data_IF_027581800740
#
_entry.id   IF_027581800740
#
_cell.length_a   1.000
_cell.length_b   1.000
_cell.length_c   1.000
_cell.angle_alpha   90.00
_cell.angle_beta   90.00
_cell.angle_gamma   90.00
#
_symmetry.space_group_name_H-M   'P 1'
#
loop_
_entity.id
_entity.type
_entity.pdbx_description
1 polymer ?
#
# COMPACT_ATOMS: atom_id res chain seq x y z
N UNK A 1 -3.26 -5.75 20.79
CA UNK A 1 -3.53 -4.62 19.57
C UNK A 1 -4.70 -5.15 18.82
N UNK A 2 -5.52 -4.10 18.48
CA UNK A 2 -6.67 -4.28 17.72
C UNK A 2 -6.47 -4.66 16.28
N UNK A 3 -7.26 -5.63 15.69
CA UNK A 3 -7.55 -5.68 14.22
C UNK A 3 -6.50 -5.29 13.26
N UNK A 4 -7.09 -3.63 12.78
CA UNK A 4 -6.71 -2.99 12.03
C UNK A 4 -5.21 -2.48 12.53
N UNK A 5 -4.61 -2.67 13.50
CA UNK A 5 -3.25 -2.40 13.54
C UNK A 5 -2.82 -3.59 13.38
N UNK A 6 -3.17 -4.87 13.52
CA UNK A 6 -2.34 -6.17 13.19
C UNK A 6 -2.26 -6.11 11.46
N UNK A 7 -3.08 -5.57 10.95
CA UNK A 7 -3.15 -5.98 9.29
C UNK A 7 -2.28 -4.73 9.44
N UNK A 8 -2.43 -3.72 9.46
CA UNK A 8 -1.55 -2.48 9.40
C UNK A 8 0.27 -2.78 9.12
N UNK A 9 0.39 -3.83 10.10
CA UNK A 9 1.61 -4.27 10.83
C UNK A 9 2.12 -5.55 9.52
N UNK A 10 0.86 -6.24 8.74
CA UNK A 10 0.94 -7.41 7.81
C UNK A 10 1.52 -6.11 6.34
N UNK A 11 0.70 -5.65 6.12
CA UNK A 11 1.12 -4.68 5.72
C UNK A 11 2.18 -3.92 5.05
N UNK A 12 2.72 -3.59 6.30
CA UNK A 12 4.26 -2.62 5.87
C UNK A 12 5.26 -4.30 6.05
N UNK A 13 4.97 -5.69 6.37
CA UNK A 13 5.97 -6.50 5.95
C UNK A 13 5.74 -6.98 4.67
N UNK A 14 4.56 -6.56 3.87
CA UNK A 14 4.76 -7.28 2.62
C UNK A 14 4.95 -6.09 1.47
N UNK A 15 4.64 -5.01 2.45
CA UNK A 15 5.76 -3.60 1.18
C UNK A 15 7.33 -3.58 1.46
N UNK A 16 7.71 -3.66 3.13
CA UNK A 16 9.05 -4.23 3.34
C UNK A 16 9.37 -5.23 2.34
N UNK A 17 9.21 -5.98 2.23
CA UNK A 17 9.27 -7.44 1.08
C UNK A 17 9.85 -6.90 -0.18
N UNK A 18 8.21 -6.39 -0.58
CA UNK A 18 8.17 -5.80 -2.01
C UNK A 18 9.37 -4.97 -1.88
N UNK A 19 9.75 -4.18 -1.48
CA UNK A 19 11.13 -3.23 -1.37
C UNK A 19 12.67 -3.81 -1.93
N UNK A 20 12.54 -5.29 -1.07
CA UNK A 20 13.71 -5.88 -1.55
C UNK A 20 13.71 -6.98 -2.43
N UNK A 21 12.49 -7.09 -2.90
CA UNK A 21 12.22 -8.02 -3.96
C UNK A 21 12.71 -7.31 -5.52
N UNK A 22 12.83 -6.19 -5.65
CA UNK A 22 12.83 -5.82 -7.07
C UNK A 22 14.87 -5.74 -7.43
N UNK A 23 15.50 -6.26 -7.06
CA UNK A 23 16.77 -6.53 -6.82
C UNK A 23 17.90 -7.64 -7.13
N UNK A 24 17.17 -8.62 -7.67
CA UNK A 24 17.74 -9.81 -8.15
C UNK A 24 18.31 -10.37 -9.73
N UNK A 25 19.01 -9.35 -10.30
CA UNK A 25 19.10 -10.07 -11.50
C UNK A 25 21.29 -9.07 -11.56
N UNK A 26 22.28 -9.61 -10.93
CA UNK A 26 23.15 -9.88 -11.39
C UNK A 26 24.06 -9.77 -10.10
N UNK A 27 24.87 -10.83 -10.29
CA UNK A 27 26.09 -10.56 -9.32
C UNK A 27 26.91 -10.06 -9.75
N UNK A 28 27.68 -8.49 -9.69
CA UNK A 28 29.19 -8.21 -10.05
C UNK A 28 29.26 -6.77 -9.08
N UNK A 29 30.43 -7.19 -8.16
CA UNK A 29 31.27 -5.49 -7.40
C UNK A 29 30.20 -4.66 -6.58
N UNK A 30 30.92 -4.69 -5.67
CA UNK A 30 30.90 -3.33 -4.57
C UNK A 30 30.08 -2.74 -4.57
N UNK A 31 29.08 -2.28 -3.49
CA UNK A 31 28.56 -1.37 -2.79
C UNK A 31 27.78 -0.50 -3.27
N UNK A 32 26.53 -1.22 -3.44
CA UNK A 32 25.04 -0.89 -3.57
C UNK A 32 24.14 -1.02 -3.32
N UNK A 33 24.12 0.28 -2.19
CA UNK A 33 23.16 0.74 -1.29
C UNK A 33 21.45 -0.03 -2.05
N UNK A 34 21.20 -0.61 -1.35
CA UNK A 34 19.95 -1.47 -1.79
C UNK A 34 18.38 -0.17 -1.84
N UNK A 35 18.07 0.16 -3.05
CA UNK A 35 17.34 0.63 -2.93
C UNK A 35 16.02 1.02 -3.26
N UNK A 36 15.52 1.57 -1.58
CA UNK A 36 14.23 1.24 -1.09
C UNK A 36 13.35 2.38 -1.89
N UNK A 37 12.63 2.32 -2.98
CA UNK A 37 12.02 3.10 -3.88
C UNK A 37 10.55 3.92 -3.14
N UNK A 38 10.43 3.31 -2.17
CA UNK A 38 9.19 3.81 -1.06
C UNK A 38 9.68 4.59 0.33
N UNK A 39 11.00 4.28 0.65
CA UNK A 39 11.99 5.08 1.32
C UNK A 39 11.88 6.36 0.81
N UNK A 40 12.97 6.37 -0.50
CA UNK A 40 13.16 7.44 -1.06
C UNK A 40 12.21 8.57 -1.24
N UNK A 41 10.33 7.88 -2.06
CA UNK A 41 9.50 8.46 -2.30
C UNK A 41 9.36 9.55 -0.70
N UNK A 42 9.30 8.58 0.22
CA UNK A 42 8.88 8.85 1.22
C UNK A 42 9.93 10.00 1.97
N UNK A 43 11.07 10.06 1.48
CA UNK A 43 12.27 11.25 1.96
C UNK A 43 11.99 12.34 1.31
N UNK A 44 11.30 12.30 -0.19
CA UNK A 44 11.07 13.16 -1.12
C UNK A 44 10.09 13.98 -0.80
N UNK A 45 8.73 13.35 -0.33
CA UNK A 45 7.75 14.12 0.06
C UNK A 45 7.76 14.76 1.80
N UNK A 46 8.47 14.19 2.68
CA UNK A 46 7.83 14.84 3.90
C UNK A 46 8.42 16.50 3.93
N UNK A 47 9.78 16.52 3.10
CA UNK A 47 10.11 17.81 3.51
C UNK A 47 9.53 18.88 2.52
N UNK A 48 9.19 18.38 1.52
CA UNK A 48 8.31 18.90 0.20
C UNK A 48 6.41 19.84 1.43
N UNK A 49 5.67 18.80 1.64
CA UNK A 49 4.79 18.99 2.58
C UNK A 49 5.27 19.88 4.25
N UNK A 50 6.60 19.42 4.66
CA UNK A 50 6.56 20.32 5.77
C UNK A 50 6.93 21.97 5.47
N UNK A 51 7.94 22.06 4.61
CA UNK A 51 8.65 23.46 4.07
C UNK A 51 7.20 24.46 3.36
N UNK A 52 6.87 25.60 3.80
CA UNK A 52 5.37 26.45 3.59
C UNK A 52 6.13 27.26 2.17
N UNK A 53 7.22 27.32 1.82
CA UNK A 53 8.23 27.74 0.69
C UNK A 53 7.55 26.66 -0.47
N UNK A 54 8.43 25.32 -0.24
CA UNK A 54 8.34 24.38 -0.79
C UNK A 54 6.77 23.64 -1.50
N UNK A 55 6.21 24.14 -0.23
CA UNK A 55 4.56 23.61 -0.58
C UNK A 55 4.12 24.78 -1.78
N UNK A 56 4.28 25.85 -1.74
CA UNK A 56 4.14 26.94 -2.41
C UNK A 56 4.44 26.73 -3.86
N UNK A 57 5.70 26.85 -3.87
CA UNK A 57 6.41 26.42 -5.30
C UNK A 57 6.00 24.85 -5.76
N UNK A 58 5.82 24.00 -5.15
CA UNK A 58 4.78 22.83 -5.86
C UNK A 58 3.73 22.64 -6.26
N UNK A 59 3.21 24.02 -5.53
CA UNK A 59 1.57 23.89 -5.96
C UNK A 59 1.33 25.30 -7.38
N UNK A 60 2.24 25.88 -7.21
CA UNK A 60 2.72 27.10 -8.62
C UNK A 60 2.60 26.38 -9.72
N UNK A 61 3.63 24.98 -9.49
CA UNK A 61 4.42 24.17 -10.90
C UNK A 61 3.01 23.28 -10.91
N UNK A 62 2.38 22.84 -9.80
CA UNK A 62 1.21 22.33 -10.37
C UNK A 62 0.23 22.60 -10.97
N UNK A 63 -0.41 23.87 -10.56
CA UNK A 63 -1.28 24.77 -11.22
C UNK A 63 -0.64 24.94 -12.46
N UNK A 64 0.35 25.52 -12.69
CA UNK A 64 0.85 25.87 -14.41
C UNK A 64 0.17 24.63 -15.38
N UNK A 65 0.51 23.07 -14.71
CA UNK A 65 0.28 21.50 -15.09
C UNK A 65 -0.99 21.38 -15.41
N UNK A 66 -2.02 22.43 -14.34
CA UNK A 66 -3.41 22.11 -14.60
C UNK A 66 -3.89 20.97 -13.58
N UNK A 67 -3.17 20.69 -12.15
CA UNK A 67 -3.00 19.48 -11.49
C UNK A 67 -3.27 20.33 -10.33
N UNK A 68 -4.24 20.70 -9.86
CA UNK A 68 -4.75 21.35 -8.55
C UNK A 68 -4.72 20.47 -7.33
N UNK A 69 -3.70 19.51 -7.23
CA UNK A 69 -3.55 18.35 -6.13
C UNK A 69 -2.33 18.81 -5.23
N UNK A 70 -2.33 18.05 -4.17
CA UNK A 70 -1.26 18.33 -3.12
C UNK A 70 -0.81 17.08 -3.01
N UNK A 71 0.70 17.21 -2.35
CA UNK A 71 1.39 16.19 -2.08
C UNK A 71 0.47 14.74 -0.80
N UNK A 72 0.71 13.51 -0.53
CA UNK A 72 -0.13 12.99 0.58
C UNK A 72 1.20 12.53 1.53
N UNK A 73 0.96 12.86 2.45
CA UNK A 73 2.09 12.16 3.83
C UNK A 73 1.48 11.05 4.11
N UNK A 74 2.29 9.75 4.47
CA UNK A 74 2.32 9.11 4.93
C UNK A 74 2.54 9.32 6.28
N UNK A 75 1.51 8.19 6.90
CA UNK A 75 0.98 8.54 8.02
C UNK A 75 1.39 6.95 8.79
N UNK A 76 2.50 6.79 9.83
CA UNK A 76 2.52 5.69 9.97
C UNK A 76 1.56 4.34 10.90
N UNK A 77 0.19 5.20 11.62
CA UNK A 77 -0.69 4.53 11.89
C UNK A 77 -1.71 4.13 11.20
N UNK A 78 -1.22 4.53 9.49
CA UNK A 78 -2.54 4.74 8.76
C UNK A 78 -1.92 3.50 7.67
N UNK A 79 -2.86 2.81 7.74
CA UNK A 79 -2.29 1.07 7.20
C UNK A 79 -2.29 1.83 5.52
N UNK A 80 -3.43 2.71 4.55
CA UNK A 80 -2.98 2.81 3.40
C UNK A 80 -2.71 4.42 2.92
N UNK A 81 -1.85 4.88 4.30
CA UNK A 81 -1.19 6.21 3.97
C UNK A 81 0.04 5.92 2.82
N UNK A 82 0.50 5.29 2.92
CA UNK A 82 1.76 4.63 2.41
C UNK A 82 1.42 4.58 0.85
N UNK A 83 0.89 3.86 0.55
CA UNK A 83 -0.38 3.41 -0.64
C UNK A 83 -1.00 5.21 -1.18
N UNK A 84 -1.79 5.70 -0.36
CA UNK A 84 -2.15 7.18 -1.02
C UNK A 84 -0.96 7.99 -1.17
N UNK A 85 -0.13 7.79 -0.53
CA UNK A 85 0.89 8.41 -1.24
C UNK A 85 1.59 8.20 -2.34
N UNK A 86 1.95 7.13 -2.43
CA UNK A 86 1.91 6.26 -4.42
C UNK A 86 1.31 6.40 -4.94
N UNK A 87 0.58 6.57 -4.78
CA UNK A 87 -1.08 6.90 -6.04
C UNK A 87 -0.86 8.27 -6.13
N UNK A 88 -0.50 8.87 -5.27
CA UNK A 88 -0.94 10.59 -5.13
C UNK A 88 0.54 10.95 -6.06
N UNK A 89 1.61 10.44 -5.83
CA UNK A 89 2.96 10.62 -6.36
C UNK A 89 2.97 10.52 -7.85
N UNK A 90 2.36 9.12 -8.57
CA UNK A 90 2.14 8.45 -9.61
C UNK A 90 1.21 9.62 -10.76
N UNK A 91 0.19 10.33 -9.99
CA UNK A 91 -1.06 11.15 -10.61
C UNK A 91 0.33 12.54 -10.75
N UNK A 92 1.10 12.73 -9.97
CA UNK A 92 1.95 14.26 -9.63
C UNK A 92 2.89 14.04 -10.14
N UNK A 93 3.85 12.92 -10.61
CA UNK A 93 4.94 12.10 -11.56
C UNK A 93 5.51 13.71 -12.23
N UNK A 94 4.95 14.30 -13.28
CA UNK A 94 5.14 15.25 -14.24
C UNK A 94 5.70 16.58 -13.22
N UNK A 95 4.89 17.25 -12.42
CA UNK A 95 4.79 18.08 -11.41
C UNK A 95 6.08 17.57 -10.68
N UNK A 96 6.53 16.59 -10.27
CA UNK A 96 7.39 16.41 -9.04
C UNK A 96 8.98 16.39 -10.40
N UNK A 97 8.55 15.47 -11.74
CA UNK A 97 9.74 16.08 -13.12
C UNK A 97 10.44 17.54 -12.94
N UNK A 98 9.38 18.13 -12.97
CA UNK A 98 9.51 19.44 -13.25
C UNK A 98 10.08 20.10 -12.16
N UNK A 99 9.99 20.27 -11.23
CA UNK A 99 10.31 20.05 -9.77
C UNK A 99 11.99 19.74 -9.79
N UNK A 100 12.30 18.35 -10.05
CA UNK A 100 13.53 17.92 -10.19
C UNK A 100 14.67 18.92 -10.87
N UNK A 101 13.99 19.69 -12.10
CA UNK A 101 14.72 20.29 -12.88
C UNK A 101 15.04 21.67 -12.41
N UNK A 102 14.32 22.32 -10.86
CA UNK A 102 14.61 23.32 -9.98
C UNK A 102 15.76 23.10 -9.22
N UNK A 103 15.84 21.53 -8.66
CA UNK A 103 16.52 21.02 -7.58
C UNK A 103 18.52 21.65 -8.16
N UNK A 104 18.19 21.79 -9.60
CA UNK A 104 19.53 22.42 -9.88
C UNK A 104 19.72 23.94 -9.75
N UNK A 105 18.66 24.49 -9.48
CA UNK A 105 18.40 25.54 -8.26
C UNK A 105 19.06 25.53 -6.82
N UNK A 106 20.52 26.35 -6.29
CA UNK A 106 20.67 26.15 -5.54
C UNK A 106 19.10 25.45 -4.03
N UNK A 107 18.26 26.33 -4.32
CA UNK A 107 17.28 26.58 -3.18
C UNK A 107 16.43 25.00 -2.50
N UNK A 108 17.34 23.84 -3.46
CA UNK A 108 16.23 22.22 -3.16
C UNK A 108 17.36 21.62 -3.58
N UNK A 109 18.63 21.63 -3.43
CA UNK A 109 19.91 20.59 -3.68
C UNK A 109 19.64 19.48 -2.47
N UNK A 110 19.04 19.76 -1.70
CA UNK A 110 19.14 18.57 -0.85
C UNK A 110 18.12 17.95 -0.90
N UNK A 111 17.29 17.68 -1.73
CA UNK A 111 16.01 16.82 -2.76
C UNK A 111 16.91 16.31 -3.19
N UNK A 112 17.75 16.73 -3.97
CA UNK A 112 18.76 15.94 -5.24
C UNK A 112 19.02 14.19 -4.99
N UNK A 113 19.34 14.17 -3.66
CA UNK A 113 19.75 12.90 -3.07
C UNK A 113 18.75 11.80 -3.08
N UNK A 114 16.99 12.71 -3.09
CA UNK A 114 15.69 11.63 -3.02
C UNK A 114 15.32 11.82 -4.61
N UNK A 115 16.11 12.03 -5.88
CA UNK A 115 15.31 11.70 -6.70
C UNK A 115 15.36 10.12 -7.19
N UNK A 116 14.13 9.84 -7.80
CA UNK A 116 13.67 8.91 -8.22
C UNK A 116 14.16 8.20 -9.61
N UNK A 117 14.72 7.31 -9.95
CA UNK A 117 14.82 6.79 -11.37
C UNK A 117 13.71 5.77 -12.03
N UNK A 118 13.15 5.98 -13.04
CA UNK A 118 12.23 5.45 -14.05
C UNK A 118 12.23 4.08 -13.87
N UNK A 119 13.01 3.42 -13.47
CA UNK A 119 12.64 1.91 -13.21
C UNK A 119 12.18 1.96 -11.54
N UNK A 120 12.75 2.79 -10.41
CA UNK A 120 11.64 3.07 -9.51
C UNK A 120 10.69 3.74 -9.07
N UNK A 121 10.63 4.21 -9.92
CA UNK A 121 8.93 4.89 -11.04
C UNK A 121 8.09 3.70 -11.05
N UNK A 122 8.70 2.94 -12.24
CA UNK A 122 7.99 1.84 -12.31
C UNK A 122 8.00 0.64 -11.28
N UNK A 123 8.65 0.25 -10.50
CA UNK A 123 8.55 -0.62 -9.46
C UNK A 123 7.26 0.59 -8.20
N UNK A 124 7.46 1.69 -8.13
CA UNK A 124 6.24 2.52 -7.44
C UNK A 124 5.05 2.04 -7.75
N UNK A 125 4.90 2.15 -9.63
CA UNK A 125 3.91 2.15 -10.30
C UNK A 125 3.24 0.33 -9.80
N UNK A 126 4.11 -0.53 -9.58
CA UNK A 126 2.81 -2.12 -9.62
C UNK A 126 2.49 -1.93 -8.17
N UNK A 127 3.21 -1.27 -7.05
CA UNK A 127 2.73 -1.88 -5.73
C UNK A 127 1.27 -0.99 -5.27
N UNK A 128 0.16 0.09 -5.50
CA UNK A 128 -0.86 0.06 -5.70
C UNK A 128 -1.92 -0.43 -6.37
N UNK A 129 -2.04 -1.43 -7.47
CA UNK A 129 -2.50 -2.22 -8.18
C UNK A 129 -2.36 -3.75 -7.14
N UNK A 130 -1.33 -4.11 -7.00
CA UNK A 130 -0.82 -5.69 -5.74
C UNK A 130 -1.83 -5.08 -4.42
N UNK A 131 -1.59 -3.52 -3.72
CA UNK A 131 -2.54 -3.05 -2.41
C UNK A 131 -4.13 -2.95 -3.00
N UNK A 132 -4.59 -2.17 -4.04
CA UNK A 132 -5.62 -2.00 -3.44
C UNK A 132 -6.92 -2.96 -4.56
N UNK A 133 -6.36 -3.75 -5.35
CA UNK A 133 -7.11 -4.76 -5.72
C UNK A 133 -7.58 -5.91 -4.85
N UNK A 134 -6.59 -6.05 -3.15
CA UNK A 134 -6.29 -7.17 -2.62
C UNK A 134 -6.71 -6.53 -0.85
N UNK A 135 -6.97 -5.32 -0.33
CA UNK A 135 -7.08 -5.12 0.54
C UNK A 135 -8.32 -4.18 0.84
N UNK A 136 -9.06 -3.96 -0.31
CA UNK A 136 -9.95 -2.80 -0.40
C UNK A 136 -11.54 -3.22 0.61
N UNK A 137 -11.12 -4.38 1.39
CA UNK A 137 -12.21 -4.96 1.65
C UNK A 137 -12.43 -4.91 3.30
N UNK A 138 -11.85 -3.98 4.10
CA UNK A 138 -11.74 -4.32 5.61
C UNK A 138 -12.91 -3.23 6.51
N UNK A 139 -13.74 -4.16 6.87
CA UNK A 139 -14.41 -3.45 8.12
C UNK A 139 -13.97 -4.00 9.67
N UNK A 140 -13.78 -3.24 10.55
CA UNK A 140 -13.23 -3.43 11.76
C UNK A 140 -13.97 -4.35 12.64
N UNK A 141 -13.66 -5.54 12.72
CA UNK A 141 -14.23 -6.02 13.19
C UNK A 141 -14.35 -6.07 14.73
N UNK A 142 -15.98 -6.29 15.23
CA UNK A 142 -16.29 -7.08 16.54
C UNK A 142 -15.34 -7.68 17.41
N UNK A 143 -15.79 -7.58 18.90
CA UNK A 143 -15.20 -8.77 19.33
C UNK A 143 -15.34 -10.69 18.75
N UNK A 144 -16.35 -10.36 18.84
CA UNK A 144 -16.68 -11.35 18.36
C UNK A 144 -16.60 -11.96 16.61
N UNK A 145 -15.90 -11.26 15.82
CA UNK A 145 -15.28 -11.26 14.50
C UNK A 145 -13.89 -11.26 13.89
N UNK A 146 -13.20 -10.96 15.27
CA UNK A 146 -11.91 -10.93 15.12
C UNK A 146 -10.90 -12.01 15.10
N UNK A 147 -11.51 -13.28 15.57
CA UNK A 147 -10.82 -14.55 15.11
C UNK A 147 -11.01 -14.53 13.79
N UNK A 148 -12.34 -14.93 13.64
CA UNK A 148 -12.85 -14.95 11.76
C UNK A 148 -12.15 -14.52 11.08
N UNK A 149 -11.75 -13.19 11.59
CA UNK A 149 -11.70 -11.73 10.42
C UNK A 149 -9.87 -12.12 10.20
N UNK A 150 -9.43 -12.99 11.06
CA UNK A 150 -7.82 -13.24 10.86
C UNK A 150 -8.01 -14.68 10.10
N UNK A 151 -8.68 -15.11 10.16
CA UNK A 151 -8.87 -16.70 9.05
C UNK A 151 -9.49 -16.80 8.23
N UNK A 152 -10.49 -15.40 7.64
CA UNK A 152 -10.84 -15.03 6.31
C UNK A 152 -9.84 -14.16 5.57
N UNK A 153 -8.80 -13.57 6.47
CA UNK A 153 -7.77 -12.81 5.52
C UNK A 153 -6.64 -13.28 5.40
N UNK A 154 -6.12 -14.42 6.41
CA UNK A 154 -5.27 -15.25 5.74
C UNK A 154 -5.70 -16.30 4.76
N UNK A 155 -6.42 -16.40 4.82
CA UNK A 155 -7.57 -17.51 3.71
C UNK A 155 -7.14 -16.69 2.39
N UNK A 156 -7.77 -15.24 2.16
CA UNK A 156 -7.84 -14.78 0.86
C UNK A 156 -5.92 -13.90 0.41
N UNK A 157 -5.10 -13.63 1.07
CA UNK A 157 -3.81 -14.26 1.02
C UNK A 157 -3.29 -15.37 0.70
N UNK A 158 -3.74 -16.64 0.78
CA UNK A 158 -3.66 -17.63 0.35
C UNK A 158 -3.66 -17.78 -0.83
N UNK A 159 -4.99 -17.84 -1.31
CA UNK A 159 -5.81 -17.79 -2.41
C UNK A 159 -5.07 -16.60 -3.25
N UNK A 160 -4.60 -15.64 -3.15
CA UNK A 160 -3.33 -14.63 -3.33
C UNK A 160 -2.39 -14.85 -3.77
N UNK A 161 -1.09 -15.65 -3.16
CA UNK A 161 -0.37 -16.13 -3.08
C UNK A 161 -0.33 -17.21 -4.31
N UNK A 162 -1.05 -18.35 -4.68
CA UNK A 162 -1.56 -19.47 -5.32
C UNK A 162 -1.70 -18.72 -6.69
N UNK A 163 -2.48 -17.63 -6.75
CA UNK A 163 -2.74 -16.95 -7.95
C UNK A 163 -1.59 -16.01 -8.50
N UNK A 164 -0.50 -15.81 -7.93
CA UNK A 164 0.51 -14.71 -8.36
C UNK A 164 1.70 -15.40 -8.84
N UNK A 165 2.18 -16.79 -8.42
CA UNK A 165 3.35 -17.07 -7.77
C UNK A 165 4.46 -16.52 -7.31
N UNK A 166 5.64 -17.23 -7.74
CA UNK A 166 6.76 -16.55 -7.20
C UNK A 166 6.75 -15.38 -8.37
N UNK A 167 7.51 -14.27 -7.73
CA UNK A 167 8.32 -14.19 -6.07
C UNK A 167 7.35 -13.74 -5.36
N UNK A 168 6.28 -13.30 -5.96
CA UNK A 168 4.91 -12.71 -4.72
C UNK A 168 4.38 -13.42 -3.99
N UNK A 169 4.70 -14.85 -4.30
CA UNK A 169 4.33 -15.73 -3.00
C UNK A 169 4.94 -15.07 -1.64
N UNK A 170 6.50 -15.20 -2.04
CA UNK A 170 7.49 -15.38 -0.54
C UNK A 170 6.89 -13.96 -0.25
N UNK A 171 6.93 -12.68 -0.79
CA UNK A 171 6.33 -11.63 -0.09
C UNK A 171 4.92 -11.23 0.25
N UNK A 172 4.33 -12.54 0.09
CA UNK A 172 3.24 -12.28 0.73
C UNK A 172 2.98 -13.26 1.97
N UNK A 173 4.14 -14.04 2.24
CA UNK A 173 3.87 -15.01 3.16
C UNK A 173 4.34 -14.18 4.64
N UNK A 174 5.49 -13.05 3.99
CA UNK A 174 5.98 -12.12 5.34
C UNK A 174 4.54 -11.64 5.84
N UNK A 175 3.66 -11.38 5.29
CA UNK A 175 2.39 -10.42 6.08
C UNK A 175 1.00 -11.61 6.44
N UNK A 176 1.90 -12.85 5.83
CA UNK A 176 0.98 -14.29 6.42
C UNK A 176 1.35 -14.71 8.15
N UNK A 177 2.78 -14.43 7.68
CA UNK A 177 3.75 -14.68 9.20
C UNK A 177 3.06 -13.54 10.33
N UNK A 178 2.98 -12.61 10.02
CA UNK A 178 2.62 -10.98 10.92
C UNK A 178 0.56 -11.95 11.25
N UNK A 179 -0.26 -11.72 10.55
CA UNK A 179 -1.09 -12.30 10.78
C UNK A 179 -1.34 -13.43 11.80
N UNK A 180 -0.43 -14.64 11.55
CA UNK A 180 -0.48 -15.55 12.15
C UNK A 180 0.19 -15.51 13.29
N UNK A 181 0.86 -15.01 13.38
CA UNK A 181 1.68 -14.68 15.12
C UNK A 181 0.21 -13.78 16.22
N UNK A 182 -0.64 -12.89 15.56
CA UNK A 182 -1.58 -12.11 16.28
C UNK A 182 -2.78 -13.10 16.31
N UNK A 183 -2.92 -13.62 15.00
CA UNK A 183 -4.09 -15.03 14.80
C UNK A 183 -4.49 -15.57 16.23
N UNK A 184 -2.53 -16.24 16.81
CA UNK A 184 -2.83 -17.03 17.81
C UNK A 184 -2.65 -16.60 18.67
N UNK A 185 -2.23 -15.53 19.43
CA UNK A 185 -2.32 -14.64 20.38
C UNK A 185 -3.59 -14.04 20.42
N UNK A 186 -4.37 -14.18 19.83
CA UNK A 186 -5.86 -13.48 19.94
C UNK A 186 -6.81 -14.68 20.12
N UNK A 187 -6.23 -15.98 19.76
CA UNK A 187 -7.54 -17.78 20.37
C UNK A 187 -6.60 -17.56 21.50
N UNK A 188 -5.62 -17.54 21.96
CA UNK A 188 -4.95 -17.50 23.46
C UNK A 188 -5.75 -17.29 24.45
N UNK A 189 -6.18 -15.84 24.06
CA UNK A 189 -7.30 -14.84 25.15
C UNK A 189 -9.06 -15.28 25.46
N UNK A 190 -9.63 -15.87 26.43
CA UNK A 190 -10.80 -16.31 26.57
C UNK A 190 -11.86 -15.22 25.60
N UNK A 191 -11.91 -14.25 25.92
CA UNK A 191 -12.75 -13.56 25.82
C UNK A 191 -13.08 -12.85 24.25
N UNK A 192 -12.51 -13.84 23.45
CA UNK A 192 -12.25 -13.78 21.79
C UNK A 192 -13.73 -14.95 21.50
N UNK A 193 -13.35 -16.01 22.27
CA UNK A 193 -13.80 -17.35 21.83
C UNK A 193 -15.31 -17.11 22.98
N UNK A 194 -14.99 -16.85 23.96
CA UNK A 194 -16.71 -16.63 24.63
C UNK A 194 -17.43 -15.68 24.43
N UNK A 195 -17.15 -14.75 23.60
CA UNK A 195 -17.75 -13.64 22.89
C UNK A 195 -18.44 -13.90 21.52
N UNK A 196 -17.54 -14.93 20.54
CA UNK A 196 -18.09 -15.90 19.59
C UNK A 196 -19.26 -16.83 20.45
N UNK A 197 -19.41 -17.42 21.14
CA UNK A 197 -19.79 -18.16 21.37
C UNK A 197 -21.33 -17.64 22.22
N UNK A 198 -21.22 -16.53 22.86
CA UNK A 198 -22.12 -15.55 23.48
C UNK A 198 -23.30 -14.78 22.01
N UNK A 199 -22.54 -14.40 20.66
CA UNK A 199 -23.40 -13.78 19.77
C UNK A 199 -24.10 -14.57 18.87
N UNK A 200 -23.82 -15.99 19.26
CA UNK A 200 -25.04 -17.12 19.00
C UNK A 200 -26.58 -17.09 18.65
N UNK A 201 -26.71 -15.72 18.53
CA UNK A 201 -28.05 -15.93 17.85
C UNK A 201 -27.94 -15.72 16.05
N UNK A 202 -27.95 -17.14 15.82
CA UNK A 202 -28.27 -17.80 14.10
C UNK A 202 -27.58 -16.97 13.32
N UNK A 203 -28.80 -16.06 13.85
CA UNK A 203 -29.63 -15.04 12.21
C UNK A 203 -28.60 -14.10 11.62
N UNK A 204 -26.85 -14.11 12.42
CA UNK A 204 -26.45 -12.70 12.53
C UNK A 204 -25.00 -13.27 11.97
N UNK A 205 -24.58 -14.68 11.97
CA UNK A 205 -23.12 -15.28 11.71
C UNK A 205 -23.47 -15.64 10.31
N UNK A 206 -24.60 -16.13 10.11
CA UNK A 206 -25.11 -16.68 8.19
C UNK A 206 -25.08 -14.92 7.73
N UNK A 207 -25.62 -14.38 8.04
CA UNK A 207 -25.88 -12.81 7.60
C UNK A 207 -25.06 -12.26 7.59
N UNK A 208 -23.41 -12.13 7.99
CA UNK A 208 -22.15 -12.09 7.95
C UNK A 208 -21.56 -12.52 6.88
N UNK A 209 -21.49 -14.01 7.12
CA UNK A 209 -20.72 -14.59 6.24
C UNK A 209 -21.69 -14.33 4.94
N UNK A 210 -22.45 -14.58 4.65
CA UNK A 210 -23.17 -14.32 2.95
C UNK A 210 -22.99 -12.81 2.87
N UNK A 211 -23.34 -12.03 3.77
CA UNK A 211 -23.20 -10.60 2.96
C UNK A 211 -22.06 -10.23 2.87
N UNK A 212 -20.74 -10.32 3.53
CA UNK A 212 -19.74 -10.35 3.06
C UNK A 212 -19.09 -11.62 1.86
N UNK A 213 -19.93 -12.39 1.71
CA UNK A 213 -19.61 -13.02 0.32
C UNK A 213 -20.26 -12.40 -0.98
N UNK A 214 -21.50 -11.68 -0.82
CA UNK A 214 -22.45 -11.24 -1.55
C UNK A 214 -21.97 -9.41 -1.91
N UNK A 215 -21.37 -8.61 -0.76
CA UNK A 215 -21.37 -7.24 -0.70
C UNK A 215 -19.85 -7.32 -1.55
N UNK A 216 -18.65 -8.03 -1.38
CA UNK A 216 -17.94 -8.63 -2.03
C UNK A 216 -17.45 -8.85 -3.41
N UNK A 217 -18.33 -9.30 -3.68
CA UNK A 217 -18.04 -9.74 -5.63
C UNK A 217 -18.32 -8.71 -6.37
N UNK A 218 -19.52 -7.86 -5.50
CA UNK A 218 -20.06 -6.94 -7.11
C UNK A 218 -18.94 -5.58 -7.39
N UNK A 219 -18.74 -5.29 -6.08
CA UNK A 219 -17.37 -4.64 -6.24
C UNK A 219 -15.97 -4.50 -6.53
N UNK A 220 -15.60 -5.83 -6.96
CA UNK A 220 -14.94 -6.36 -7.88
C UNK A 220 -15.08 -6.89 -9.74
N UNK A 221 -16.35 -6.29 -10.11
CA UNK A 221 -16.79 -6.70 -11.73
C UNK A 221 -16.56 -5.50 -11.88
N UNK A 222 -17.17 -4.04 -11.36
CA UNK A 222 -17.20 -2.81 -11.78
C UNK A 222 -15.63 -2.03 -11.85
N UNK A 223 -14.77 -2.25 -11.17
CA UNK A 223 -13.42 -1.50 -11.06
C UNK A 223 -12.32 -2.43 -12.36
N UNK A 224 -12.82 -3.72 -12.80
CA UNK A 224 -12.65 -4.13 -13.98
C UNK A 224 -12.73 -3.80 -14.80
N UNK A 225 -13.98 -3.16 -15.35
CA UNK A 225 -14.21 -2.29 -16.51
C UNK A 225 -13.30 -0.79 -16.57
N UNK A 226 -12.97 -0.20 -15.41
CA UNK A 226 -12.74 0.90 -14.89
C UNK A 226 -10.76 0.81 -15.58
N UNK A 227 -10.40 -0.09 -15.28
CA UNK A 227 -8.70 -0.05 -15.49
C UNK A 227 -8.36 -0.61 -16.96
N UNK A 228 -9.42 -0.83 -17.68
CA UNK A 228 -9.49 -1.23 -18.98
C UNK A 228 -8.86 0.14 -20.22
N UNK A 229 -8.98 0.82 -19.55
CA UNK A 229 -8.46 2.27 -20.37
C UNK A 229 -6.55 2.61 -20.67
N UNK A 230 -5.74 1.97 -21.03
CA UNK A 230 -4.35 1.97 -21.03
C UNK A 230 -4.03 3.54 -21.87
N UNK A 231 -4.34 4.52 -21.09
CA UNK A 231 -4.16 5.98 -21.71
C UNK A 231 -2.49 7.03 -21.16
N UNK A 232 -1.99 6.19 -20.47
CA UNK A 232 -0.51 6.63 -19.77
C UNK A 232 0.68 6.01 -20.77
N UNK A 233 0.34 4.62 -22.04
CA UNK A 233 1.35 4.85 -22.59
C UNK A 233 1.23 5.73 -24.18
N UNK A 234 0.83 6.57 -23.51
CA UNK A 234 0.55 7.41 -25.35
C UNK A 234 1.57 8.85 -25.44
N UNK A 235 2.40 8.64 -24.11
CA UNK A 235 3.21 10.34 -24.17
C UNK A 235 4.53 9.77 -24.28
N UNK A 236 5.36 8.71 -24.46
CA UNK A 236 6.65 8.43 -24.96
C UNK A 236 6.81 8.15 -26.41
N UNK A 237 7.34 9.68 -26.77
CA UNK A 237 7.52 9.40 -28.35
C UNK A 237 7.27 11.05 -28.60
#
# INVERSE_FOLDING_TARGET
RCFPHVVNLACKAVLAALSHTNYVEDESAEGTTHSDPIGTLRALVRPICASSLRRQHFAEIAKNLSLELQLLRDVDTQWSSTLYMIERALLLEKVLYVLEDSFLSQEFEDLQRYRLSDQEWEALAMVPDAFQQKFSAEKTPTLCNAIPSFDVMVKIWRDLQASLGHPFSDIIDEGIDKLNVYHHRTELVPVYTISMRTSHNLAHIACCYDLMITLWLPSFKSIHEASASPTWKTWRG
#
